data_IF_546089015907
#
_entry.id   IF_546089015907
#
_cell.length_a   1.000
_cell.length_b   1.000
_cell.length_c   1.000
_cell.angle_alpha   90.00
_cell.angle_beta   90.00
_cell.angle_gamma   90.00
#
_symmetry.space_group_name_H-M   'P 1'
#
loop_
_entity.id
_entity.type
_entity.pdbx_description
1 polymer ?
#
# COMPACT_ATOMS: atom_id res chain seq x y z
N UNK A 1 -0.51 9.00 2.71
CA UNK A 1 -1.23 8.93 4.09
C UNK A 1 -1.56 7.76 3.76
N UNK A 2 -1.98 7.04 4.86
CA UNK A 2 -2.28 5.86 4.64
C UNK A 2 -3.31 4.97 5.86
N UNK A 3 -4.11 3.81 5.41
CA UNK A 3 -5.70 3.80 6.51
C UNK A 3 -5.34 2.12 6.69
N UNK A 4 -5.26 2.04 7.83
CA UNK A 4 -5.42 0.38 8.55
C UNK A 4 -6.75 -0.48 8.01
N UNK A 5 -6.92 -1.19 8.60
CA UNK A 5 -8.00 -2.32 8.57
C UNK A 5 -8.49 -1.79 9.55
N UNK A 6 -8.16 -1.60 10.84
CA UNK A 6 -9.25 -1.35 12.00
C UNK A 6 -9.55 0.24 12.13
N UNK A 7 -9.07 1.18 11.04
CA UNK A 7 -10.00 2.35 11.11
C UNK A 7 -9.17 3.43 11.43
N UNK A 8 -7.63 3.21 11.68
CA UNK A 8 -6.74 4.06 11.89
C UNK A 8 -6.04 4.84 10.47
N UNK A 9 -6.23 5.97 10.43
CA UNK A 9 -5.88 6.86 9.16
C UNK A 9 -4.13 7.21 9.60
N UNK A 10 -3.20 7.00 9.02
CA UNK A 10 -1.68 7.67 9.74
C UNK A 10 -1.11 8.46 8.13
N UNK A 11 -0.69 9.66 8.47
CA UNK A 11 -0.45 10.80 7.77
C UNK A 11 0.80 11.85 7.88
N UNK A 12 1.30 12.66 7.42
CA UNK A 12 2.31 13.21 7.50
C UNK A 12 1.42 14.86 8.45
N UNK A 13 2.82 15.69 8.81
CA UNK A 13 2.05 16.93 9.16
C UNK A 13 3.63 17.44 8.82
N UNK A 14 3.33 18.25 7.68
CA UNK A 14 4.60 19.11 7.21
C UNK A 14 5.01 20.23 7.86
N UNK A 15 3.73 21.14 8.67
CA UNK A 15 4.51 22.37 9.18
C UNK A 15 5.18 21.77 10.83
N UNK A 16 5.25 20.60 11.20
CA UNK A 16 5.64 19.76 12.38
C UNK A 16 6.54 19.05 12.11
N UNK A 17 7.06 18.84 10.95
CA UNK A 17 8.35 17.70 10.32
C UNK A 17 7.38 16.66 11.34
N UNK A 18 6.55 16.12 11.35
CA UNK A 18 5.86 14.66 12.27
C UNK A 18 4.82 13.63 11.35
N UNK A 19 4.91 13.01 11.70
CA UNK A 19 3.59 11.66 11.54
C UNK A 19 2.79 11.53 12.51
N UNK A 20 1.19 11.79 12.26
CA UNK A 20 0.18 11.52 12.87
C UNK A 20 -0.28 10.28 12.78
N UNK A 21 -1.21 9.98 13.57
CA UNK A 21 -2.57 9.30 13.51
C UNK A 21 -3.98 9.64 13.73
N UNK A 22 -4.55 9.18 13.36
CA UNK A 22 -6.31 9.53 13.58
C UNK A 22 -6.93 8.33 13.79
N UNK A 23 -7.99 8.01 14.83
CA UNK A 23 -8.48 6.70 14.95
C UNK A 23 -9.81 7.21 14.25
N UNK A 24 -10.94 6.95 13.38
CA UNK A 24 -11.86 7.32 13.25
C UNK A 24 -12.78 6.45 13.97
N UNK A 25 -12.48 5.65 14.82
CA UNK A 25 -14.05 4.88 15.99
C UNK A 25 -13.81 5.43 17.66
N UNK A 26 -12.50 5.88 17.56
CA UNK A 26 -12.40 6.21 18.72
C UNK A 26 -12.62 8.33 18.90
N UNK A 27 -12.79 8.67 17.63
CA UNK A 27 -12.96 10.16 17.85
C UNK A 27 -13.76 10.67 16.12
N UNK A 28 -14.99 11.10 16.37
CA UNK A 28 -15.78 11.56 15.04
C UNK A 28 -14.88 13.04 14.79
N UNK A 29 -14.21 13.91 15.28
CA UNK A 29 -13.55 15.14 14.48
C UNK A 29 -12.30 14.84 14.52
N UNK A 30 -11.89 15.14 13.02
CA UNK A 30 -10.52 14.79 12.55
C UNK A 30 -9.67 15.51 13.44
N UNK A 31 -10.08 16.99 13.82
CA UNK A 31 -9.13 18.31 13.81
C UNK A 31 -8.31 17.81 15.01
N UNK A 32 -9.61 17.43 16.47
CA UNK A 32 -8.75 17.34 17.80
C UNK A 32 -8.57 15.58 17.64
N UNK A 33 -9.30 15.32 17.25
CA UNK A 33 -8.59 13.00 17.07
C UNK A 33 -7.66 13.14 16.95
N UNK A 34 -6.62 14.18 15.94
CA UNK A 34 -5.36 13.68 15.93
C UNK A 34 -4.16 13.26 17.27
N UNK A 35 -3.65 12.43 16.81
CA UNK A 35 -2.41 12.29 17.64
C UNK A 35 -0.85 12.22 17.25
N UNK A 36 0.36 12.91 17.35
CA UNK A 36 1.64 12.67 17.06
C UNK A 36 2.00 11.48 17.24
N UNK A 37 2.53 10.51 16.55
CA UNK A 37 3.34 9.50 17.35
C UNK A 37 4.74 9.06 16.67
N UNK A 38 4.92 10.24 15.61
CA UNK A 38 6.41 10.32 15.45
C UNK A 38 6.48 12.02 14.96
N UNK A 39 7.91 12.70 15.66
CA UNK A 39 8.39 14.40 15.04
C UNK A 39 9.81 14.52 16.02
N UNK A 40 10.43 14.54 14.59
CA UNK A 40 11.80 15.04 14.37
C UNK A 40 12.16 15.76 13.49
N UNK A 41 12.75 16.94 13.65
CA UNK A 41 13.23 17.54 12.78
C UNK A 41 14.06 17.69 11.49
N UNK A 42 14.81 16.26 11.84
CA UNK A 42 16.24 15.90 11.18
C UNK A 42 15.82 14.43 10.20
N UNK A 43 14.70 13.69 10.63
CA UNK A 43 14.32 12.94 10.38
C UNK A 43 12.87 12.61 9.53
N UNK A 44 11.95 13.29 10.02
CA UNK A 44 10.61 13.46 9.55
C UNK A 44 10.10 14.78 9.08
N UNK A 45 11.19 15.68 8.25
CA UNK A 45 11.06 16.53 7.61
C UNK A 45 9.87 16.71 6.72
N UNK A 46 9.59 15.59 5.82
CA UNK A 46 8.74 15.80 4.44
C UNK A 46 8.34 13.87 5.13
N UNK A 47 7.21 13.84 5.48
CA UNK A 47 6.69 12.28 5.17
C UNK A 47 5.65 12.74 3.85
N UNK A 48 6.77 11.36 2.80
CA UNK A 48 5.95 11.39 1.49
C UNK A 48 4.83 10.39 1.70
N UNK A 49 5.60 9.31 1.35
CA UNK A 49 5.11 8.02 1.41
C UNK A 49 4.66 6.76 2.37
N UNK A 50 3.52 6.33 2.49
CA UNK A 50 3.27 5.44 3.50
C UNK A 50 2.75 4.56 3.46
N UNK A 51 3.19 2.94 3.85
CA UNK A 51 2.85 1.67 3.38
C UNK A 51 2.34 0.55 5.00
N UNK A 52 1.60 -0.31 4.86
CA UNK A 52 1.88 -1.06 5.61
C UNK A 52 2.25 -2.68 5.08
N UNK A 53 3.21 -3.40 5.69
CA UNK A 53 3.64 -4.61 5.53
C UNK A 53 2.75 -5.81 6.00
N UNK A 54 2.53 -7.12 5.73
CA UNK A 54 2.19 -8.30 5.66
C UNK A 54 2.25 -8.47 7.70
N UNK A 55 3.41 -8.27 7.98
CA UNK A 55 3.90 -8.72 9.67
C UNK A 55 3.54 -7.59 10.35
N UNK A 56 2.60 -6.67 9.98
CA UNK A 56 1.81 -5.56 10.98
C UNK A 56 3.15 -4.25 10.97
N UNK A 57 4.06 -4.00 9.91
CA UNK A 57 4.97 -2.67 10.45
C UNK A 57 4.29 -1.91 9.23
N UNK A 58 3.95 -0.49 9.86
CA UNK A 58 3.90 0.62 8.85
C UNK A 58 5.57 1.39 8.66
N UNK A 59 5.02 1.76 7.78
CA UNK A 59 6.62 2.55 6.97
C UNK A 59 6.34 3.76 6.09
N UNK A 60 6.97 4.57 6.78
CA UNK A 60 7.00 6.03 6.44
C UNK A 60 7.80 6.18 5.08
N UNK A 61 8.33 6.78 4.01
CA UNK A 61 9.56 7.43 3.69
C UNK A 61 9.34 8.94 3.44
N UNK A 62 10.45 8.88 4.36
CA UNK A 62 10.78 10.69 4.43
C UNK A 62 11.33 11.23 3.79
N UNK A 63 11.67 12.25 3.29
CA UNK A 63 12.65 13.07 2.49
C UNK A 63 13.04 14.46 2.88
N UNK A 64 13.69 15.47 2.04
CA UNK A 64 13.67 16.45 2.11
C UNK A 64 13.86 17.45 0.84
N UNK A 65 12.14 17.14 0.58
CA UNK A 65 11.49 17.98 -1.10
C UNK A 65 11.93 19.58 -0.90
N UNK A 66 11.80 20.23 0.30
CA UNK A 66 11.80 21.50 0.26
C UNK A 66 13.53 21.95 -0.27
N UNK A 67 14.44 20.81 0.22
CA UNK A 67 15.86 21.39 -0.41
C UNK A 67 15.87 21.21 -2.25
N UNK A 68 15.01 19.95 -2.55
CA UNK A 68 15.23 20.26 -4.11
C UNK A 68 14.59 20.71 -4.21
N UNK A 69 12.91 21.61 -4.30
CA UNK A 69 12.51 22.60 -4.58
C UNK A 69 13.63 23.74 -4.56
N UNK A 70 14.64 23.99 -3.78
CA UNK A 70 15.03 25.53 -3.24
C UNK A 70 16.35 25.19 -4.32
N UNK A 71 16.94 24.04 -4.63
CA UNK A 71 18.15 23.76 -5.03
C UNK A 71 19.07 23.67 -4.26
N UNK A 72 19.13 23.20 -3.22
CA UNK A 72 19.53 23.41 -1.47
C UNK A 72 19.50 21.64 -1.33
N UNK A 73 20.26 21.16 -2.20
CA UNK A 73 20.21 19.28 -1.81
C UNK A 73 21.41 19.73 -1.79
N UNK A 74 21.78 18.74 -0.60
CA UNK A 74 23.76 18.63 -0.43
C UNK A 74 23.78 16.84 -0.23
N UNK A 75 24.46 16.31 -1.59
CA UNK A 75 25.04 15.22 -1.22
C UNK A 75 25.42 14.43 -0.12
N UNK A 76 26.45 15.41 0.33
CA UNK A 76 27.41 14.72 1.46
C UNK A 76 26.22 14.20 2.99
N UNK A 77 25.00 14.36 2.86
CA UNK A 77 24.01 14.00 4.24
C UNK A 77 22.66 12.97 3.29
N UNK A 78 22.32 12.04 4.39
CA UNK A 78 21.29 11.49 3.99
C UNK A 78 19.99 12.88 3.79
N UNK A 79 19.89 12.71 2.36
CA UNK A 79 18.58 13.40 1.65
C UNK A 79 17.06 12.58 1.91
N UNK A 80 17.03 11.66 1.75
CA UNK A 80 15.81 10.25 1.80
C UNK A 80 15.75 9.06 2.70
N UNK A 81 14.99 8.96 3.74
CA UNK A 81 15.16 7.89 4.47
C UNK A 81 13.35 6.98 4.24
N UNK A 82 13.92 5.67 4.80
CA UNK A 82 12.57 4.74 5.14
C UNK A 82 12.36 4.75 6.84
N UNK A 83 11.43 4.72 7.24
CA UNK A 83 11.32 5.14 8.85
C UNK A 83 10.47 3.60 8.97
N UNK A 84 10.72 3.00 9.79
CA UNK A 84 9.84 1.56 10.00
C UNK A 84 9.38 1.57 11.69
N UNK A 85 7.69 1.49 11.96
CA UNK A 85 7.37 0.96 13.44
C UNK A 85 6.44 0.13 13.33
N UNK A 86 6.46 -1.02 14.19
CA UNK A 86 5.53 -1.98 14.46
C UNK A 86 3.91 -1.44 14.90
N UNK A 87 3.20 -1.60 14.23
CA UNK A 87 1.25 -1.20 14.66
C UNK A 87 0.55 -1.97 15.15
N UNK A 88 0.70 -3.46 14.41
CA UNK A 88 0.57 -4.87 14.41
C UNK A 88 -0.99 -4.71 13.74
N UNK A 89 -0.92 -4.11 12.52
CA UNK A 89 -2.45 -4.22 11.84
C UNK A 89 -1.66 -3.54 10.82
N UNK A 90 -3.14 -4.58 9.61
CA UNK A 90 -2.66 -4.46 8.08
C UNK A 90 -3.37 -3.31 7.42
N UNK A 91 -3.43 -3.31 5.93
CA UNK A 91 -3.49 -1.97 5.55
C UNK A 91 -5.34 -2.23 5.37
N UNK A 92 -6.10 -1.09 4.86
CA UNK A 92 -7.45 -0.81 4.78
C UNK A 92 -7.99 -2.12 3.56
N UNK A 93 -6.71 -2.96 2.71
CA UNK A 93 -7.59 -3.85 2.03
C UNK A 93 -7.45 -5.05 2.70
N UNK A 94 -7.57 -5.51 4.07
CA UNK A 94 -7.54 -6.37 4.69
C UNK A 94 -8.61 -6.21 5.88
N UNK A 95 -9.32 -7.53 6.13
CA UNK A 95 -10.13 -7.47 7.17
C UNK A 95 -9.76 -6.64 8.86
N UNK A 96 -10.43 -6.66 9.84
CA UNK A 96 -10.35 -6.15 11.02
C UNK A 96 -8.96 -6.96 11.59
N UNK A 97 -9.89 -8.76 11.34
CA UNK A 97 -8.61 -9.75 11.67
C UNK A 97 -7.51 -10.55 11.21
N UNK A 98 -7.08 -9.26 10.22
CA UNK A 98 -6.10 -9.39 9.39
C UNK A 98 -6.54 -10.38 8.14
N UNK A 99 -7.37 -10.88 7.66
CA UNK A 99 -7.62 -12.07 6.86
C UNK A 99 -7.56 -11.02 5.95
N UNK A 100 -7.03 -11.54 4.32
CA UNK A 100 -7.59 -10.89 3.06
C UNK A 100 -9.07 -11.26 2.66
N UNK A 101 -9.41 -10.21 1.77
CA UNK A 101 -10.82 -10.80 1.53
C UNK A 101 -10.49 -11.74 0.07
N UNK A 102 -11.81 -12.59 0.10
CA UNK A 102 -11.82 -13.65 -0.79
C UNK A 102 -12.14 -13.61 -2.14
N UNK A 103 -10.83 -13.15 -3.39
CA UNK A 103 -10.65 -12.71 -4.25
C UNK A 103 -11.87 -13.28 -5.54
N UNK A 104 -11.58 -12.80 -6.31
CA UNK A 104 -13.23 -13.39 -7.32
C UNK A 104 -11.89 -14.28 -8.00
N UNK A 105 -13.18 -15.23 -8.35
CA UNK A 105 -12.26 -16.78 -9.06
C UNK A 105 -12.54 -16.27 -10.41
N UNK A 106 -11.67 -16.16 -11.90
CA UNK A 106 -11.45 -16.03 -12.59
C UNK A 106 -10.98 -17.46 -13.33
N UNK A 107 -12.26 -18.16 -13.63
CA UNK A 107 -12.21 -19.26 -14.87
C UNK A 107 -12.12 -18.86 -16.08
N UNK A 108 -11.05 -18.50 -16.28
CA UNK A 108 -10.92 -18.45 -18.14
C UNK A 108 -11.30 -19.70 -18.38
N UNK A 109 -12.36 -19.72 -19.47
CA UNK A 109 -13.09 -20.60 -20.02
C UNK A 109 -12.27 -21.68 -20.75
N UNK A 110 -10.80 -22.33 -20.52
CA UNK A 110 -9.66 -22.61 -21.10
C UNK A 110 -10.54 -24.65 -20.85
N UNK A 111 -11.30 -24.77 -19.70
CA UNK A 111 -12.17 -26.00 -19.27
C UNK A 111 -12.89 -26.77 -20.73
N UNK A 112 -13.41 -25.30 -21.68
CA UNK A 112 -14.22 -25.75 -22.59
C UNK A 112 -13.68 -25.14 -24.14
N UNK A 113 -12.17 -26.48 -24.18
CA UNK A 113 -12.17 -26.73 -25.46
C UNK A 113 -13.19 -28.02 -25.86
N UNK A 114 -13.80 -27.50 -26.28
CA UNK A 114 -14.93 -28.19 -26.87
C UNK A 114 -14.49 -29.54 -27.80
N UNK A 115 -14.96 -30.69 -26.90
CA UNK A 115 -14.70 -31.87 -27.68
C UNK A 115 -14.87 -32.31 -29.61
N UNK A 116 -15.56 -31.10 -29.84
CA UNK A 116 -16.42 -30.84 -31.35
C UNK A 116 -15.19 -29.92 -32.06
N UNK A 117 -14.24 -29.71 -31.49
CA UNK A 117 -13.12 -28.88 -31.87
C UNK A 117 -11.81 -29.49 -32.32
N UNK A 118 -11.57 -30.62 -31.19
CA UNK A 118 -10.64 -31.38 -31.36
C UNK A 118 -11.03 -32.68 -31.96
N UNK A 119 -12.65 -33.28 -32.18
CA UNK A 119 -12.78 -34.22 -33.31
C UNK A 119 -13.04 -33.46 -34.76
N UNK A 120 -12.83 -31.78 -34.73
CA UNK A 120 -13.13 -31.65 -36.00
C UNK A 120 -11.70 -31.36 -36.74
N UNK A 121 -10.78 -31.40 -36.03
CA UNK A 121 -9.81 -31.05 -36.45
C UNK A 121 -8.51 -32.58 -36.70
N UNK A 122 -9.20 -33.38 -35.77
CA UNK A 122 -8.77 -35.07 -36.25
C UNK A 122 -9.22 -35.20 -37.48
N UNK A 123 -10.94 -34.83 -37.91
CA UNK A 123 -11.66 -35.17 -39.32
C UNK A 123 -10.82 -34.50 -40.14
N UNK A 124 -10.54 -33.35 -40.16
CA UNK A 124 -9.51 -32.62 -40.84
C UNK A 124 -8.27 -33.34 -41.36
N UNK A 125 -7.73 -33.53 -40.23
CA UNK A 125 -6.19 -34.48 -40.35
C UNK A 125 -6.45 -35.45 -41.29
N UNK A 126 -6.93 -36.62 -40.98
CA UNK A 126 -7.80 -37.79 -41.46
C UNK A 126 -7.91 -37.68 -43.33
N UNK A 127 -8.52 -36.42 -43.63
CA UNK A 127 -8.92 -35.65 -44.59
C UNK A 127 -7.93 -35.50 -45.85
N UNK A 128 -7.11 -34.54 -45.18
CA UNK A 128 -5.72 -34.03 -45.78
C UNK A 128 -4.76 -34.94 -46.03
N UNK A 129 -4.62 -35.95 -45.53
CA UNK A 129 -3.64 -37.04 -45.74
C UNK A 129 -3.64 -38.11 -46.29
N UNK A 130 -4.76 -37.51 -47.37
CA UNK A 130 -5.50 -38.94 -48.21
C UNK A 130 -4.92 -38.47 -49.60
#
# INVERSE_FOLDING_TARGET
MAMSATGVLYFGLLADDAIAMWDTKTTSSFTIGQRIISRDHVLTQWPDSFAFDEDGNFWCVTNMLQNFLNNRVNIDVPNYRLIRTRVGVRNYQYYENGTAPELPDFTAGADSVNFALATLLAAILVFVAK
#
